data_IF_677793765939
#
_entry.id   IF_677793765939
#
_cell.length_a   1.000
_cell.length_b   1.000
_cell.length_c   1.000
_cell.angle_alpha   90.00
_cell.angle_beta   90.00
_cell.angle_gamma   90.00
#
_symmetry.space_group_name_H-M   'P 1'
#
loop_
_entity.id
_entity.type
_entity.pdbx_description
1 polymer ?
#
# COMPACT_ATOMS: atom_id res chain seq x y z
N UNK A 1 24.03 15.91 3.56
CA UNK A 1 22.33 15.18 4.16
C UNK A 1 21.95 15.44 2.70
N UNK A 2 20.99 14.34 2.20
CA UNK A 2 20.43 14.01 1.69
C UNK A 2 18.87 15.11 1.38
N UNK A 3 18.34 15.30 0.89
CA UNK A 3 17.48 16.31 1.08
C UNK A 3 15.93 15.25 0.64
N UNK A 4 14.84 16.16 1.48
CA UNK A 4 13.30 15.29 1.59
C UNK A 4 11.96 15.91 0.94
N UNK A 5 11.68 15.46 0.00
CA UNK A 5 10.51 15.91 -0.60
C UNK A 5 9.70 15.12 0.10
N UNK A 6 8.37 15.76 1.46
CA UNK A 6 7.61 15.52 1.94
C UNK A 6 6.44 15.35 0.98
N UNK A 7 6.00 14.78 0.75
CA UNK A 7 4.69 14.63 -0.54
C UNK A 7 3.40 14.43 0.24
N UNK A 8 2.22 15.21 0.63
CA UNK A 8 0.89 15.13 0.76
C UNK A 8 -0.04 14.52 -0.19
N UNK A 9 -0.69 13.36 -0.58
CA UNK A 9 -1.52 13.20 -1.60
C UNK A 9 -3.24 13.45 -0.99
N UNK A 10 -3.58 14.25 -1.92
CA UNK A 10 -5.08 14.66 -1.03
C UNK A 10 -6.22 14.61 -2.56
N UNK A 11 -7.50 13.78 -1.80
CA UNK A 11 -8.49 13.81 -3.10
C UNK A 11 -9.87 14.14 -2.12
N UNK A 12 -10.42 15.04 -2.21
CA UNK A 12 -11.67 15.22 -1.69
C UNK A 12 -11.58 15.46 -0.08
N UNK A 13 -10.42 15.67 0.59
CA UNK A 13 -9.62 15.33 1.86
C UNK A 13 -10.02 16.51 3.06
N UNK A 14 -10.98 17.68 2.09
CA UNK A 14 -11.25 18.99 3.17
C UNK A 14 -11.17 19.02 4.80
N UNK A 15 -11.36 18.15 5.05
CA UNK A 15 -12.27 17.38 6.94
C UNK A 15 -10.81 17.32 7.27
N UNK A 16 -10.31 16.64 7.28
CA UNK A 16 -9.18 15.57 7.43
C UNK A 16 -7.64 16.76 7.53
N UNK A 17 -7.69 17.41 5.97
CA UNK A 17 -5.99 17.98 5.48
C UNK A 17 -5.95 19.15 6.25
N UNK A 18 -6.76 19.78 6.86
CA UNK A 18 -6.23 20.63 8.03
C UNK A 18 -5.19 20.16 8.94
N UNK A 19 -5.88 18.91 9.72
CA UNK A 19 -4.77 18.32 11.03
C UNK A 19 -3.24 17.58 10.21
N UNK A 20 -3.83 17.68 8.98
CA UNK A 20 -2.33 16.82 8.48
C UNK A 20 -1.20 17.87 8.32
N UNK A 21 -2.05 19.43 7.39
CA UNK A 21 -1.10 19.94 6.98
C UNK A 21 -0.37 20.52 8.67
N UNK A 22 -1.23 21.15 9.25
CA UNK A 22 -0.97 21.85 10.54
C UNK A 22 0.36 20.93 11.58
N UNK A 23 0.09 20.06 11.37
CA UNK A 23 1.13 18.82 11.80
C UNK A 23 2.48 18.73 10.99
N UNK A 24 2.52 19.54 10.08
CA UNK A 24 3.83 19.15 9.15
C UNK A 24 4.43 20.77 9.43
N UNK A 25 3.59 21.74 9.32
CA UNK A 25 3.91 22.86 9.87
C UNK A 25 4.68 23.52 10.89
N UNK A 26 4.80 22.26 11.73
CA UNK A 26 5.63 22.37 13.28
C UNK A 26 6.90 21.97 12.88
N UNK A 27 7.17 21.38 11.70
CA UNK A 27 8.48 21.39 11.36
C UNK A 27 9.43 22.18 10.73
N UNK A 28 10.08 22.93 11.42
CA UNK A 28 10.50 23.93 10.83
C UNK A 28 12.15 23.79 10.57
N UNK A 29 12.76 22.91 9.66
CA UNK A 29 13.93 22.85 8.93
C UNK A 29 13.97 22.84 7.45
N UNK A 30 15.24 23.54 6.98
CA UNK A 30 15.55 23.96 6.00
C UNK A 30 15.43 23.42 4.99
N UNK A 31 15.91 22.11 5.30
CA UNK A 31 15.87 20.52 4.14
C UNK A 31 14.78 19.73 4.04
N UNK A 32 13.98 20.45 4.02
CA UNK A 32 12.75 19.81 4.00
C UNK A 32 11.43 20.62 2.67
N UNK A 33 10.90 20.07 1.46
CA UNK A 33 10.69 20.50 0.56
C UNK A 33 8.90 19.99 1.40
N UNK A 34 7.86 20.71 1.32
CA UNK A 34 6.42 19.93 1.34
C UNK A 34 5.43 20.33 0.15
N UNK A 35 5.46 19.11 -0.19
CA UNK A 35 4.25 19.94 -1.65
C UNK A 35 2.94 19.03 -1.54
N UNK A 36 1.92 19.82 -1.63
CA UNK A 36 0.44 19.12 -1.87
C UNK A 36 0.30 18.50 -2.93
N UNK A 37 -0.25 17.42 -3.66
CA UNK A 37 -0.73 17.35 -5.21
C UNK A 37 -1.90 16.75 -4.47
N UNK A 38 -2.76 17.86 -5.03
CA UNK A 38 -4.49 17.83 -5.15
C UNK A 38 -4.97 17.10 -6.64
N UNK A 39 -5.26 15.36 -6.02
CA UNK A 39 -5.67 14.56 -7.10
C UNK A 39 -6.95 15.25 -7.71
N UNK A 40 -7.13 16.24 -8.36
CA UNK A 40 -8.24 17.14 -8.58
C UNK A 40 -9.64 16.92 -7.93
N UNK A 41 -9.56 17.41 -6.44
CA UNK A 41 -10.62 17.59 -5.29
C UNK A 41 -12.26 18.32 -6.41
N UNK A 42 -12.77 18.21 -5.77
CA UNK A 42 -13.98 19.05 -5.90
C UNK A 42 -14.97 19.88 -4.51
N UNK A 43 -14.11 19.27 -3.62
CA UNK A 43 -14.15 19.77 -2.24
C UNK A 43 -13.53 21.09 -2.15
N UNK A 44 -13.53 21.94 -0.67
CA UNK A 44 -12.80 23.30 -0.53
C UNK A 44 -11.39 22.77 -0.06
N UNK A 45 -10.80 21.69 -0.37
CA UNK A 45 -9.50 21.59 -0.36
C UNK A 45 -8.39 22.59 -0.52
N UNK A 46 -8.58 22.94 -2.18
CA UNK A 46 -7.65 23.33 -2.73
C UNK A 46 -7.82 25.08 -2.36
N UNK A 47 -9.02 25.62 -1.79
CA UNK A 47 -8.95 26.99 -1.41
C UNK A 47 -7.96 27.16 -0.06
N UNK A 48 -8.61 25.85 0.80
CA UNK A 48 -8.43 25.77 2.19
C UNK A 48 -6.74 25.94 2.35
N UNK A 49 -5.61 25.07 1.35
CA UNK A 49 -4.72 25.27 1.00
C UNK A 49 -4.10 26.37 0.62
N UNK A 50 -4.57 27.05 -0.22
CA UNK A 50 -3.87 28.47 -0.40
C UNK A 50 -4.13 29.43 0.28
N UNK A 51 -5.12 29.56 1.25
CA UNK A 51 -5.84 30.28 1.62
C UNK A 51 -4.89 29.98 3.28
N UNK A 52 -4.64 29.25 3.76
CA UNK A 52 -4.19 28.62 5.32
C UNK A 52 -3.15 28.10 4.99
N UNK A 53 -2.17 27.72 4.10
CA UNK A 53 -1.10 26.62 4.47
C UNK A 53 -0.28 27.24 2.91
N UNK A 54 -0.35 28.54 2.59
CA UNK A 54 0.52 29.09 1.10
C UNK A 54 2.01 28.88 1.61
N UNK A 55 2.40 28.40 2.31
CA UNK A 55 4.02 28.25 2.29
C UNK A 55 4.08 27.06 1.75
N UNK A 56 3.12 25.58 1.37
CA UNK A 56 3.18 24.49 1.22
C UNK A 56 3.33 24.68 -0.57
N UNK A 57 4.14 24.13 -1.44
CA UNK A 57 4.05 24.04 -3.13
C UNK A 57 2.29 23.27 -3.46
N UNK A 58 1.70 24.04 -3.82
CA UNK A 58 0.06 22.88 -4.28
C UNK A 58 0.21 22.93 -5.56
N UNK A 59 0.58 21.88 -6.26
CA UNK A 59 -0.14 21.25 -7.77
C UNK A 59 -1.00 20.35 -7.45
N UNK A 60 -2.10 21.54 -8.01
CA UNK A 60 -3.62 21.08 -8.39
C UNK A 60 -3.89 19.96 -9.49
N UNK A 61 -4.21 19.26 -9.74
CA UNK A 61 -4.59 18.52 -10.86
C UNK A 61 -6.10 18.87 -11.40
N UNK A 62 -5.56 18.84 -12.63
CA UNK A 62 -7.78 19.16 -13.33
C UNK A 62 -8.63 18.09 -12.89
N UNK A 63 -8.44 17.24 -12.61
CA UNK A 63 -9.01 15.68 -12.39
C UNK A 63 -9.00 14.58 -11.33
N UNK A 64 -9.61 13.41 -10.92
CA UNK A 64 -8.79 12.89 -10.42
C UNK A 64 -8.35 11.60 -10.95
N UNK A 65 -6.96 11.58 -11.25
CA UNK A 65 -6.33 10.47 -12.26
C UNK A 65 -5.73 9.05 -11.51
N UNK A 66 -6.32 8.85 -9.96
CA UNK A 66 -5.76 8.00 -9.32
C UNK A 66 -4.70 8.52 -8.27
N UNK A 67 -4.76 7.74 -7.61
CA UNK A 67 -3.33 7.43 -6.62
C UNK A 67 -1.87 7.42 -7.18
N UNK A 68 -1.91 6.27 -8.04
CA UNK A 68 -0.27 6.12 -8.35
C UNK A 68 -0.30 7.27 -9.73
N UNK A 69 -0.89 7.83 -9.90
CA UNK A 69 -0.49 8.93 -11.05
C UNK A 69 -0.16 9.90 -10.16
N UNK A 70 -0.82 10.68 -8.68
CA UNK A 70 -0.83 11.47 -7.89
C UNK A 70 1.11 10.94 -7.63
N UNK A 71 1.05 10.04 -7.14
CA UNK A 71 2.57 9.58 -6.66
C UNK A 71 3.61 9.58 -7.59
N UNK A 72 3.09 9.16 -9.08
CA UNK A 72 4.49 9.86 -10.29
C UNK A 72 4.62 11.39 -10.20
N UNK A 73 3.34 12.07 -10.20
CA UNK A 73 3.53 13.62 -10.02
C UNK A 73 4.90 13.87 -8.91
N UNK A 74 4.77 13.19 -7.59
CA UNK A 74 5.42 13.52 -6.61
C UNK A 74 6.74 12.86 -6.99
N UNK A 75 6.84 12.33 -7.76
CA UNK A 75 8.51 11.52 -8.20
C UNK A 75 8.63 12.75 -9.59
N UNK A 76 8.23 13.03 -10.11
CA UNK A 76 8.65 14.44 -11.00
C UNK A 76 8.53 15.61 -10.39
N UNK A 77 7.83 16.20 -9.48
CA UNK A 77 8.09 17.64 -8.97
C UNK A 77 8.96 17.56 -8.09
N UNK A 78 9.35 16.22 -6.95
CA UNK A 78 10.48 16.36 -5.82
C UNK A 78 11.54 16.83 -6.35
N UNK A 79 12.36 18.13 -5.38
CA UNK A 79 13.74 17.93 -6.06
C UNK A 79 14.59 17.44 -4.78
N UNK A 80 14.05 16.54 -3.94
CA UNK A 80 14.64 15.78 -2.88
C UNK A 80 15.12 14.44 -3.17
N UNK A 81 15.99 13.61 -2.59
CA UNK A 81 17.17 11.97 -2.87
C UNK A 81 15.56 11.36 -2.52
N UNK A 82 15.23 11.56 -1.19
CA UNK A 82 14.01 11.21 -0.89
C UNK A 82 12.95 11.84 -0.99
N UNK A 83 11.36 11.06 -1.38
CA UNK A 83 10.74 11.20 -1.54
C UNK A 83 9.38 10.71 -0.45
N UNK A 84 8.93 11.21 0.44
CA UNK A 84 7.98 11.04 1.91
C UNK A 84 6.76 11.18 0.98
N UNK A 85 6.07 10.06 0.64
CA UNK A 85 4.43 10.10 -0.07
C UNK A 85 3.71 10.13 1.55
N UNK A 86 2.70 10.71 1.50
CA UNK A 86 1.80 10.71 2.92
C UNK A 86 0.38 10.58 2.13
N UNK A 87 -0.52 10.17 2.84
CA UNK A 87 -2.04 10.91 2.93
C UNK A 87 -2.46 11.72 3.91
N UNK A 88 -3.60 12.40 3.08
CA UNK A 88 -3.90 13.76 3.89
C UNK A 88 -4.57 13.51 4.58
N UNK A 89 -4.99 12.89 5.24
CA UNK A 89 -5.73 12.18 6.42
C UNK A 89 -5.01 11.77 7.47
N UNK A 90 -3.32 12.28 7.76
CA UNK A 90 -2.76 11.80 8.55
C UNK A 90 -2.08 12.51 9.66
N UNK A 91 -2.39 12.74 10.92
CA UNK A 91 -1.58 13.64 11.62
C UNK A 91 0.27 12.81 11.77
N UNK A 92 1.27 13.80 11.97
CA UNK A 92 2.75 13.01 12.40
C UNK A 92 3.23 13.21 13.60
N UNK A 93 3.98 11.82 13.88
CA UNK A 93 4.47 11.83 15.23
C UNK A 93 5.92 13.32 15.37
N UNK A 94 6.00 13.25 16.68
CA UNK A 94 7.63 14.17 16.94
C UNK A 94 9.07 13.24 16.30
N UNK A 95 9.76 13.96 15.84
CA UNK A 95 10.72 13.40 14.73
C UNK A 95 10.54 12.26 14.09
N UNK A 96 9.43 12.35 13.59
CA UNK A 96 8.93 11.36 12.95
C UNK A 96 9.72 10.71 11.54
N UNK A 97 10.73 11.34 11.12
CA UNK A 97 10.98 11.22 9.65
C UNK A 97 12.94 10.60 10.15
N UNK A 98 13.23 11.21 11.28
CA UNK A 98 14.63 10.98 11.21
C UNK A 98 14.62 9.52 11.38
N UNK A 99 13.95 8.47 12.51
CA UNK A 99 14.29 6.97 11.97
C UNK A 99 14.15 7.10 10.84
N UNK A 100 13.32 7.28 10.05
CA UNK A 100 12.93 6.66 8.22
C UNK A 100 14.80 6.89 7.69
N UNK A 101 15.29 7.85 7.98
CA UNK A 101 16.15 8.45 7.39
C UNK A 101 17.27 7.31 7.80
N UNK A 102 17.56 7.40 8.88
CA UNK A 102 18.44 6.85 9.97
C UNK A 102 18.50 5.50 8.78
N UNK A 103 17.07 4.61 8.95
CA UNK A 103 17.24 3.33 8.33
C UNK A 103 17.37 3.17 6.62
N UNK A 104 17.30 4.26 5.77
CA UNK A 104 17.57 4.59 4.71
C UNK A 104 19.11 4.68 4.53
N UNK A 105 19.98 5.31 5.28
CA UNK A 105 21.15 5.35 5.15
C UNK A 105 22.01 4.30 5.94
N UNK A 106 21.80 3.79 6.85
CA UNK A 106 22.38 2.55 7.53
C UNK A 106 22.25 1.55 7.18
N UNK A 107 20.95 1.21 6.29
CA UNK A 107 20.84 -0.90 5.71
C UNK A 107 20.64 -0.28 4.53
N UNK A 108 21.35 -2.07 3.99
CA UNK A 108 21.94 -1.88 2.91
C UNK A 108 20.67 -2.38 1.37
N UNK A 109 21.02 -0.80 0.79
CA UNK A 109 20.06 -1.10 -0.69
C UNK A 109 18.62 -0.44 -0.23
N UNK A 110 18.66 0.12 0.93
CA UNK A 110 17.09 0.25 0.98
C UNK A 110 16.31 1.02 -0.26
N UNK A 111 15.24 0.30 -0.81
CA UNK A 111 14.02 1.58 -2.02
C UNK A 111 12.96 1.97 -0.90
N UNK A 112 12.79 1.65 -0.14
CA UNK A 112 11.45 2.56 1.00
C UNK A 112 11.48 1.78 2.15
N UNK A 113 11.48 2.85 3.03
CA UNK A 113 11.03 2.72 4.39
C UNK A 113 9.49 3.11 4.88
N UNK A 114 8.95 2.41 5.39
CA UNK A 114 7.41 2.87 6.00
C UNK A 114 7.72 3.09 8.01
N UNK A 115 6.43 4.41 8.24
CA UNK A 115 6.58 4.34 9.70
C UNK A 115 5.40 3.34 10.26
N UNK A 116 5.29 3.44 11.36
CA UNK A 116 4.40 2.16 12.21
C UNK A 116 3.21 3.45 11.72
N UNK A 117 1.79 2.87 11.49
CA UNK A 117 0.81 4.00 10.85
C UNK A 117 -0.28 3.47 12.15
N UNK A 118 -0.73 4.27 13.27
CA UNK A 118 -1.82 3.92 14.11
C UNK A 118 -2.74 4.44 13.90
N UNK A 119 -4.01 3.85 14.47
CA UNK A 119 -5.38 4.10 14.44
C UNK A 119 -5.73 5.89 15.20
N UNK A 120 -6.49 7.14 14.41
CA UNK A 120 -6.65 7.80 14.91
C UNK A 120 -8.09 8.09 15.11
N UNK A 121 -8.96 8.20 16.35
CA UNK A 121 -8.37 9.31 17.50
C UNK A 121 -7.84 8.47 18.79
N UNK A 122 -8.22 6.97 18.89
CA UNK A 122 -8.00 6.67 19.92
C UNK A 122 -6.91 5.91 20.09
N UNK A 123 -5.84 6.08 18.51
CA UNK A 123 -4.59 5.52 19.09
C UNK A 123 -3.87 4.23 19.91
N UNK A 124 -4.81 3.48 19.95
CA UNK A 124 -4.93 2.19 20.89
C UNK A 124 -3.97 0.96 19.96
N UNK A 125 -3.98 0.98 18.28
CA UNK A 125 -4.31 -0.29 17.42
C UNK A 125 -3.37 0.44 16.45
N UNK A 126 -2.40 -0.28 16.10
CA UNK A 126 -1.66 -0.11 14.78
C UNK A 126 -2.49 -0.27 13.86
N UNK A 127 -2.88 0.25 12.74
CA UNK A 127 -3.14 -0.03 11.48
C UNK A 127 -2.12 -0.31 10.72
N UNK A 128 -1.10 -0.08 10.10
CA UNK A 128 0.00 -1.00 9.45
C UNK A 128 1.45 -0.74 9.97
N UNK A 129 2.31 -1.48 9.50
CA UNK A 129 4.08 -1.95 9.59
C UNK A 129 4.42 -2.38 8.40
N UNK A 130 3.44 -2.08 7.14
CA UNK A 130 3.86 -2.97 6.35
C UNK A 130 3.29 -4.14 6.27
N UNK A 131 3.98 -5.10 5.49
CA UNK A 131 3.82 -6.74 6.04
C UNK A 131 4.54 -7.49 5.19
N UNK A 132 3.83 -8.47 4.40
CA UNK A 132 4.80 -9.87 3.23
C UNK A 132 3.81 -10.23 2.50
N UNK A 133 4.01 -10.09 1.60
CA UNK A 133 2.89 -10.60 -0.31
C UNK A 133 3.10 -12.20 0.81
N UNK A 134 1.47 -12.49 0.41
CA UNK A 134 1.33 -13.72 0.33
C UNK A 134 1.20 -14.35 -0.65
N UNK A 135 1.48 -15.46 -1.35
CA UNK A 135 1.34 -15.95 -2.88
C UNK A 135 0.35 -16.18 -3.28
N UNK A 136 -0.96 -15.56 -2.52
CA UNK A 136 -2.75 -15.87 -3.19
C UNK A 136 -2.82 -14.10 -3.81
N UNK A 137 -2.01 -13.21 -3.85
CA UNK A 137 -1.70 -11.95 -4.19
C UNK A 137 -2.00 -10.85 -3.43
N UNK A 138 -2.07 -11.02 -1.91
CA UNK A 138 -2.49 -10.13 -1.18
C UNK A 138 -1.55 -9.80 0.11
N UNK A 139 -1.13 -9.49 0.82
CA UNK A 139 -0.48 -8.21 1.94
C UNK A 139 -1.14 -9.02 3.27
N UNK A 140 0.05 -10.00 4.07
CA UNK A 140 -0.41 -10.03 5.52
C UNK A 140 0.38 -9.29 5.90
N UNK A 141 0.05 -7.86 6.91
CA UNK A 141 -0.10 -6.98 8.04
C UNK A 141 0.69 -7.22 8.61
N UNK A 142 1.82 -7.23 8.89
CA UNK A 142 2.77 -6.70 10.36
C UNK A 142 1.72 -5.81 11.41
N UNK A 143 2.02 -6.64 12.37
CA UNK A 143 1.27 -6.27 13.77
C UNK A 143 -0.46 -5.34 13.56
N UNK A 144 -0.47 -5.88 12.15
CA UNK A 144 -2.14 -5.09 11.91
C UNK A 144 -3.48 -5.15 13.13
N UNK A 145 -3.77 -3.99 13.24
CA UNK A 145 -4.61 -4.03 14.56
C UNK A 145 -4.38 -4.50 16.05
N UNK A 146 -2.90 -5.20 15.78
CA UNK A 146 -2.69 -5.12 17.43
C UNK A 146 -2.34 -4.03 18.02
N UNK A 147 -2.06 -4.53 19.28
CA UNK A 147 -2.20 -3.26 20.28
C UNK A 147 -0.85 -2.50 20.19
N UNK A 148 -0.69 -1.20 20.68
CA UNK A 148 -0.04 -0.57 20.37
C UNK A 148 1.43 -1.05 21.93
N UNK A 149 0.60 -1.04 22.92
CA UNK A 149 1.61 -1.26 23.57
C UNK A 149 1.59 -2.50 23.81
N UNK A 150 1.15 -3.58 23.18
CA UNK A 150 1.98 -5.20 22.87
C UNK A 150 3.04 -5.33 21.94
N UNK A 151 3.13 -4.42 21.01
CA UNK A 151 4.03 -4.58 19.54
C UNK A 151 5.40 -4.00 19.70
N UNK A 152 5.86 -4.98 19.09
CA UNK A 152 7.69 -4.75 19.49
C UNK A 152 7.70 -3.69 18.78
N UNK A 153 8.99 -2.86 19.13
CA UNK A 153 9.90 -1.86 18.58
C UNK A 153 10.44 -1.79 18.01
N UNK A 154 10.44 -2.98 16.55
CA UNK A 154 12.05 -3.52 15.72
C UNK A 154 12.40 -2.96 14.35
N UNK A 155 12.76 -2.22 14.25
CA UNK A 155 13.37 -2.01 12.93
C UNK A 155 13.35 -3.14 12.17
N UNK A 156 12.94 -3.74 10.87
CA UNK A 156 13.01 -4.95 10.04
C UNK A 156 12.30 -5.08 8.85
N UNK A 157 13.26 -5.64 7.99
CA UNK A 157 12.84 -5.96 6.77
C UNK A 157 10.98 -6.16 6.29
N UNK A 158 10.40 -5.94 5.51
CA UNK A 158 9.39 -5.63 5.21
C UNK A 158 9.25 -6.24 3.36
N UNK A 159 8.86 -7.23 3.20
CA UNK A 159 8.34 -7.85 2.06
C UNK A 159 7.10 -6.77 1.13
N UNK A 160 6.26 -6.24 1.62
CA UNK A 160 5.44 -5.36 1.15
C UNK A 160 5.06 -3.74 2.06
N UNK A 161 4.86 -2.61 1.45
CA UNK A 161 4.77 -1.43 2.13
C UNK A 161 3.49 -0.41 1.60
N UNK A 162 2.63 0.44 2.87
CA UNK A 162 1.63 0.97 2.14
C UNK A 162 2.19 2.60 2.04
N UNK A 163 1.34 3.21 0.98
CA UNK A 163 1.95 4.70 1.01
C UNK A 163 1.08 5.65 2.30
N UNK A 164 0.30 5.30 3.42
CA UNK A 164 0.11 5.91 4.47
C UNK A 164 1.11 7.00 4.80
N UNK A 165 2.17 6.69 5.09
CA UNK A 165 3.56 7.17 5.10
C UNK A 165 5.03 6.19 5.12
N UNK A 166 5.49 6.91 3.12
CA UNK A 166 5.96 6.07 2.89
C UNK A 166 7.81 6.98 2.18
N UNK A 167 8.48 6.41 2.53
CA UNK A 167 9.81 7.13 2.40
C UNK A 167 10.44 6.32 1.45
N UNK A 168 11.11 7.03 0.20
CA UNK A 168 10.93 6.45 -1.13
C UNK A 168 12.06 7.05 -1.63
N UNK A 169 13.68 6.18 -2.07
CA UNK A 169 14.66 6.45 -2.99
C UNK A 169 14.13 7.37 -4.23
N UNK A 170 14.08 8.01 -4.29
CA UNK A 170 13.38 8.71 -5.92
C UNK A 170 13.98 8.06 -6.84
N UNK A 171 15.81 7.73 -6.75
CA UNK A 171 16.34 7.05 -8.16
C UNK A 171 16.08 5.55 -8.27
N UNK A 172 15.86 5.17 -7.13
CA UNK A 172 15.57 4.00 -7.18
C UNK A 172 13.89 3.59 -7.93
N UNK A 173 13.16 4.39 -7.35
CA UNK A 173 11.57 4.37 -7.69
C UNK A 173 11.29 4.76 -9.45
N UNK A 174 12.33 5.69 -10.19
CA UNK A 174 12.42 5.84 -11.23
C UNK A 174 12.96 4.31 -12.15
N UNK A 175 14.14 3.83 -11.37
CA UNK A 175 14.82 2.82 -12.42
C UNK A 175 13.69 1.40 -12.25
N UNK A 176 12.68 1.46 -11.29
CA UNK A 176 11.60 0.80 -11.55
C UNK A 176 10.54 0.95 -12.15
N UNK A 177 10.24 1.93 -12.77
CA UNK A 177 9.47 3.19 -13.52
C UNK A 177 8.08 3.52 -12.91
N UNK A 178 8.22 4.09 -11.50
CA UNK A 178 7.46 4.53 -10.53
C UNK A 178 6.06 3.71 -10.30
N UNK A 179 5.26 4.10 -9.67
CA UNK A 179 3.68 3.69 -9.74
C UNK A 179 3.23 3.10 -10.76
N UNK A 180 2.78 2.11 -10.94
CA UNK A 180 1.89 1.76 -12.33
C UNK A 180 -0.08 2.34 -12.18
N UNK A 181 0.13 2.70 -13.42
CA UNK A 181 -0.99 4.18 -13.06
C UNK A 181 -2.17 3.55 -13.56
N UNK A 182 -2.05 1.85 -14.05
CA UNK A 182 -3.37 1.09 -14.83
C UNK A 182 -4.13 0.70 -13.18
N UNK A 183 -3.42 1.02 -11.82
CA UNK A 183 -3.81 0.81 -10.56
C UNK A 183 -4.06 1.80 -10.17
N UNK A 184 -5.28 2.26 -10.10
CA UNK A 184 -6.09 3.93 -9.86
C UNK A 184 -6.01 3.64 -8.55
N UNK A 185 -5.96 2.82 -7.51
CA UNK A 185 -6.23 3.26 -6.34
C UNK A 185 -6.44 1.70 -5.51
N UNK A 186 -5.47 0.72 -4.03
CA UNK A 186 -5.07 -0.56 -3.96
C UNK A 186 -4.55 -1.13 -4.47
N UNK A 187 -3.58 -1.86 -3.63
CA UNK A 187 -2.48 -2.56 -4.42
C UNK A 187 -1.65 -2.09 -5.26
N UNK A 188 -1.63 -0.59 -5.45
CA UNK A 188 -0.52 -0.08 -6.33
C UNK A 188 0.46 0.26 -5.02
N UNK A 189 0.39 0.41 -3.89
CA UNK A 189 1.61 0.30 -2.83
C UNK A 189 2.29 -0.75 -2.92
N UNK A 190 1.39 -2.28 -2.67
CA UNK A 190 2.14 -3.65 -2.56
C UNK A 190 2.85 -3.69 -3.88
N UNK A 191 2.20 -3.56 -5.33
CA UNK A 191 2.64 -3.69 -6.41
C UNK A 191 4.07 -2.93 -6.90
N UNK A 192 4.00 -1.67 -6.13
CA UNK A 192 5.03 -0.85 -6.50
C UNK A 192 6.10 -1.43 -5.40
N UNK A 193 5.96 -1.74 -4.28
CA UNK A 193 7.10 -2.05 -2.91
C UNK A 193 7.24 -3.53 -3.59
N UNK A 194 6.57 -4.76 -4.05
CA UNK A 194 6.92 -5.46 -4.61
C UNK A 194 8.23 -5.71 -6.11
N UNK A 195 7.57 -4.92 -6.59
CA UNK A 195 8.60 -4.04 -7.90
C UNK A 195 9.87 -3.73 -7.28
N UNK A 196 9.63 -3.15 -6.86
CA UNK A 196 10.96 -2.51 -6.16
C UNK A 196 12.04 -3.69 -5.01
N UNK A 197 11.42 -4.75 -4.20
CA UNK A 197 11.58 -5.85 -3.84
C UNK A 197 12.19 -6.54 -4.67
N UNK A 198 11.42 -6.89 -6.19
CA UNK A 198 12.00 -7.82 -7.52
C UNK A 198 13.22 -6.97 -8.16
N UNK A 199 13.68 -5.93 -7.75
CA UNK A 199 14.25 -5.21 -8.63
C UNK A 199 15.66 -5.17 -7.97
N UNK A 200 15.74 -5.95 -6.62
CA UNK A 200 17.19 -6.09 -5.41
C UNK A 200 17.27 -5.36 -4.30
N UNK A 201 15.49 -4.05 -4.23
CA UNK A 201 15.78 -3.26 -2.96
C UNK A 201 15.23 -3.96 -1.92
N UNK A 202 15.75 -3.56 -0.95
CA UNK A 202 15.11 -3.71 0.51
C UNK A 202 13.78 -2.56 0.93
N UNK A 203 12.92 -2.96 1.33
CA UNK A 203 12.12 -2.42 2.35
C UNK A 203 11.72 -2.75 3.99
N UNK A 204 11.64 -1.65 4.89
CA UNK A 204 12.00 -1.42 6.32
C UNK A 204 10.83 -0.83 6.72
N UNK A 205 10.30 -1.39 7.70
CA UNK A 205 9.62 -0.67 8.83
C UNK A 205 10.36 -0.28 9.86
N UNK A 206 10.17 0.80 10.43
CA UNK A 206 10.96 1.51 11.31
C UNK A 206 9.57 1.70 12.45
N UNK A 207 9.22 1.53 13.37
CA UNK A 207 8.66 1.78 14.32
C UNK A 207 8.86 2.64 15.44
N UNK A 208 9.83 3.47 15.33
CA UNK A 208 9.73 4.71 16.13
C UNK A 208 10.14 5.83 15.41
N UNK A 209 9.24 5.54 13.80
CA UNK A 209 8.64 6.89 13.03
C UNK A 209 7.06 6.33 13.37
N UNK A 210 6.86 7.64 14.08
CA UNK A 210 5.18 7.52 14.17
C UNK A 210 4.20 8.04 13.04
N UNK A 211 3.49 7.49 12.38
CA UNK A 211 2.10 8.18 12.06
C UNK A 211 1.04 7.98 12.43
N UNK A 212 0.23 9.04 12.61
CA UNK A 212 -1.64 8.78 13.35
C UNK A 212 -2.31 8.34 11.49
N UNK A 213 -3.13 7.55 11.43
CA UNK A 213 -3.79 7.55 10.29
C UNK A 213 -5.48 7.77 10.27
N UNK A 214 -6.25 8.27 10.11
CA UNK A 214 -7.69 8.47 9.91
C UNK A 214 -8.42 7.62 9.17
N UNK A 215 -9.66 7.70 9.05
CA UNK A 215 -10.63 6.59 8.38
C UNK A 215 -10.92 6.51 6.97
N UNK A 216 -9.85 7.66 5.95
CA UNK A 216 -9.90 7.77 4.33
C UNK A 216 -10.80 7.90 4.29
N UNK A 217 -10.90 8.01 2.94
CA UNK A 217 -12.36 8.59 1.89
C UNK A 217 -13.07 7.47 2.38
N UNK A 218 -14.69 7.56 2.49
CA UNK A 218 -15.80 6.38 2.83
C UNK A 218 -16.46 6.04 1.48
N UNK A 219 -15.80 6.15 0.19
CA UNK A 219 -16.25 5.41 -0.37
C UNK A 219 -15.24 4.47 -1.02
N UNK A 220 -14.10 4.46 -0.64
CA UNK A 220 -12.96 3.28 -0.53
C UNK A 220 -12.54 2.45 0.45
N UNK A 221 -12.40 3.43 1.50
CA UNK A 221 -11.96 2.94 2.63
C UNK A 221 -12.88 2.27 3.29
N UNK A 222 -12.58 0.84 4.05
CA UNK A 222 -13.43 0.16 4.83
C UNK A 222 -12.82 -0.39 5.92
N UNK A 223 -13.35 0.17 7.32
CA UNK A 223 -12.86 -0.37 8.65
C UNK A 223 -13.85 -1.21 9.54
N UNK A 224 -14.19 -2.15 8.96
CA UNK A 224 -15.12 -3.27 9.69
C UNK A 224 -16.57 -3.18 10.12
N UNK A 225 -17.13 -1.78 9.75
CA UNK A 225 -18.06 -1.50 10.05
C UNK A 225 -19.13 -1.21 8.91
N UNK A 226 -20.59 -0.65 8.56
CA UNK A 226 -21.18 -0.79 7.28
C UNK A 226 -21.17 -1.64 6.27
N UNK A 227 -21.70 -0.88 5.17
CA UNK A 227 -21.33 -1.90 3.82
C UNK A 227 -20.00 -1.49 2.94
N UNK A 228 -19.83 -2.65 2.93
CA UNK A 228 -18.61 -3.16 1.91
C UNK A 228 -18.42 -2.08 0.89
N UNK A 229 -17.80 -1.36 0.75
CA UNK A 229 -17.57 -0.19 -0.47
C UNK A 229 -17.70 -0.80 -2.00
N UNK A 230 -18.42 -0.50 -2.95
CA UNK A 230 -18.34 -1.55 -4.03
C UNK A 230 -17.11 -1.07 -4.92
N UNK A 231 -16.32 0.41 -4.66
CA UNK A 231 -15.63 0.57 -5.24
C UNK A 231 -14.38 0.15 -5.00
N UNK A 232 -13.91 -0.18 -3.60
CA UNK A 232 -13.28 -0.91 -2.97
C UNK A 232 -12.82 -2.73 -3.35
N UNK A 233 -14.01 -3.39 -3.39
CA UNK A 233 -13.97 -4.23 -3.95
C UNK A 233 -13.63 -4.40 -5.24
N UNK A 234 -14.38 -3.55 -6.05
CA UNK A 234 -14.01 -3.71 -7.77
C UNK A 234 -12.52 -3.68 -8.11
N UNK A 235 -11.29 -2.50 -7.43
CA UNK A 235 -10.04 -2.38 -7.25
C UNK A 235 -9.63 -3.60 -6.94
N UNK A 236 -9.67 -4.23 -5.55
CA UNK A 236 -8.99 -5.34 -4.40
C UNK A 236 -9.21 -6.54 -5.66
N UNK A 237 -10.46 -6.71 -5.95
CA UNK A 237 -10.79 -8.11 -7.44
C UNK A 237 -9.90 -8.02 -8.53
N UNK A 238 -9.95 -6.72 -9.08
CA UNK A 238 -9.01 -6.70 -10.46
C UNK A 238 -7.91 -6.51 -10.03
N UNK A 239 -7.25 -5.92 -9.22
CA UNK A 239 -5.80 -5.29 -9.01
C UNK A 239 -4.77 -6.92 -8.36
N UNK A 240 -5.74 -7.68 -7.51
CA UNK A 240 -4.97 -8.76 -7.43
C UNK A 240 -4.55 -9.59 -8.55
N UNK A 241 -5.18 -9.60 -9.60
CA UNK A 241 -5.23 -10.58 -10.49
C UNK A 241 -4.06 -9.56 -11.48
N UNK A 242 -4.24 -8.54 -11.76
CA UNK A 242 -3.14 -8.05 -12.18
C UNK A 242 -1.95 -8.05 -11.73
N UNK A 243 -1.84 -7.47 -10.08
CA UNK A 243 -0.73 -8.01 -9.64
C UNK A 243 0.11 -9.58 -10.07
N UNK A 244 -0.67 -10.61 -9.86
CA UNK A 244 -0.71 -11.85 -10.12
C UNK A 244 0.56 -12.24 -11.29
N UNK A 245 -0.14 -11.66 -12.62
CA UNK A 245 -0.38 -11.62 -13.51
C UNK A 245 1.16 -11.27 -14.29
N UNK A 246 1.33 -9.79 -13.48
CA UNK A 246 2.23 -8.92 -13.94
C UNK A 246 3.84 -9.24 -13.00
N UNK A 247 3.74 -10.05 -11.87
CA UNK A 247 4.96 -10.06 -11.23
C UNK A 247 5.29 -11.59 -11.24
N UNK A 248 4.68 -12.16 -10.68
CA UNK A 248 4.96 -13.90 -10.29
C UNK A 248 5.51 -14.70 -11.66
N UNK A 249 6.73 -14.78 -11.73
CA UNK A 249 6.96 -16.36 -12.58
C UNK A 249 5.93 -17.12 -12.89
N UNK A 250 5.56 -17.65 -14.25
CA UNK A 250 5.05 -18.63 -14.91
C UNK A 250 4.93 -19.89 -14.02
N UNK A 251 6.00 -20.22 -13.67
CA UNK A 251 6.39 -21.78 -12.56
C UNK A 251 5.48 -20.96 -11.39
N UNK A 252 5.72 -20.24 -10.74
CA UNK A 252 4.90 -19.80 -9.46
C UNK A 252 3.50 -19.87 -9.62
N UNK A 253 3.44 -19.19 -10.70
CA UNK A 253 1.36 -19.32 -10.64
C UNK A 253 0.94 -20.81 -11.09
N UNK A 254 1.36 -21.66 -12.23
CA UNK A 254 1.36 -22.83 -11.74
C UNK A 254 1.23 -23.93 -10.73
N UNK A 255 2.49 -23.67 -10.49
CA UNK A 255 2.68 -23.92 -8.79
C UNK A 255 1.45 -23.49 -7.85
N UNK A 256 0.86 -22.38 -7.30
CA UNK A 256 -0.12 -22.18 -6.63
C UNK A 256 -1.57 -21.79 -7.37
N UNK A 257 -1.29 -21.89 -8.34
CA UNK A 257 -2.94 -22.49 -9.59
C UNK A 257 -4.27 -23.21 -8.62
N UNK A 258 -4.16 -24.58 -7.82
CA UNK A 258 -4.64 -25.23 -6.70
C UNK A 258 -5.01 -24.27 -5.51
N UNK A 259 -4.29 -23.39 -4.95
CA UNK A 259 -4.43 -22.45 -3.74
C UNK A 259 -5.50 -20.72 -4.14
N UNK A 260 -4.66 -20.51 -5.59
CA UNK A 260 -5.85 -19.58 -6.12
C UNK A 260 -7.29 -19.77 -6.31
N UNK A 261 -6.92 -21.38 -7.12
CA UNK A 261 -8.91 -21.76 -7.12
C UNK A 261 -9.48 -21.64 -5.98
N UNK A 262 -8.80 -22.27 -5.03
CA UNK A 262 -9.88 -22.04 -4.00
C UNK A 262 -9.75 -21.05 -3.06
N UNK A 263 -9.05 -20.02 -2.81
CA UNK A 263 -9.17 -18.77 -2.95
C UNK A 263 -10.12 -17.94 -3.38
N UNK A 264 -10.30 -18.52 -4.79
CA UNK A 264 -11.56 -17.62 -5.73
C UNK A 264 -12.56 -17.97 -5.39
N UNK A 265 -12.58 -19.19 -4.92
CA UNK A 265 -13.83 -19.79 -4.76
C UNK A 265 -14.40 -18.90 -3.19
N UNK A 266 -13.29 -19.03 -2.38
CA UNK A 266 -13.92 -18.17 -1.13
C UNK A 266 -14.25 -16.54 -1.34
N UNK A 267 -13.51 -15.59 -2.40
CA UNK A 267 -13.65 -14.44 -2.87
C UNK A 267 -15.36 -14.11 -3.62
N UNK A 268 -15.40 -15.71 -4.06
CA UNK A 268 -16.54 -14.74 -4.99
C UNK A 268 -17.82 -15.46 -3.81
N UNK A 269 -17.40 -16.27 -3.30
CA UNK A 269 -18.77 -16.70 -1.77
C UNK A 269 -19.06 -15.28 -1.36
N UNK A 270 -18.30 -14.77 -1.02
CA UNK A 270 -18.03 -13.76 -0.05
C UNK A 270 -18.98 -12.56 -0.56
N UNK A 271 -18.42 -12.52 -2.12
CA UNK A 271 -18.92 -11.18 -3.04
C UNK A 271 -20.53 -11.64 -3.18
N UNK A 272 -21.12 -13.04 -3.39
CA UNK A 272 -22.27 -13.46 -3.30
C UNK A 272 -22.96 -12.88 -2.17
N UNK A 273 -21.97 -13.62 -1.20
CA UNK A 273 -22.91 -13.09 0.42
C UNK A 273 -23.26 -11.35 0.89
N UNK A 274 -22.20 -10.52 0.28
CA UNK A 274 -22.12 -9.50 -0.02
C UNK A 274 -22.58 -8.72 -0.43
N UNK A 275 -23.34 -9.29 -1.65
CA UNK A 275 -23.84 -7.97 -2.79
C UNK A 275 -23.54 -7.57 -3.66
N UNK A 276 -22.08 -8.23 -3.65
CA UNK A 276 -21.14 -7.80 -4.63
C UNK A 276 -20.71 -8.60 -5.98
N UNK A 277 -21.28 -9.78 -6.08
CA UNK A 277 -21.13 -10.73 -7.06
C UNK A 277 -20.83 -9.69 -8.38
N UNK A 278 -21.83 -9.14 -9.05
CA UNK A 278 -21.68 -8.10 -10.11
C UNK A 278 -20.66 -7.04 -10.24
N UNK A 279 -20.28 -6.70 -8.87
CA UNK A 279 -18.75 -6.42 -8.91
C UNK A 279 -17.47 -6.57 -9.32
N UNK A 280 -17.62 -7.96 -8.56
CA UNK A 280 -16.66 -8.83 -8.99
C UNK A 280 -16.55 -9.26 -10.57
N UNK A 281 -17.98 -9.96 -11.06
CA UNK A 281 -17.65 -9.98 -12.35
C UNK A 281 -16.95 -8.79 -13.26
N UNK A 282 -17.55 -7.69 -12.60
CA UNK A 282 -17.04 -6.49 -13.65
C UNK A 282 -15.10 -6.50 -13.36
N UNK A 283 -15.28 -6.59 -12.31
CA UNK A 283 -13.81 -6.75 -11.88
C UNK A 283 -12.73 -7.40 -12.49
N UNK A 284 -13.29 -8.93 -12.66
CA UNK A 284 -12.47 -9.71 -13.44
C UNK A 284 -12.47 -9.33 -15.12
N UNK A 285 -13.79 -8.90 -15.51
CA UNK A 285 -13.62 -8.07 -17.01
C UNK A 285 -12.94 -7.28 -17.44
N UNK A 286 -12.69 -6.32 -16.55
CA UNK A 286 -11.40 -5.57 -16.50
C UNK A 286 -10.34 -5.93 -16.41
N UNK A 287 -9.81 -6.55 -15.39
CA UNK A 287 -8.70 -7.53 -15.60
C UNK A 287 -8.26 -8.19 -16.84
N UNK A 288 -9.28 -8.89 -17.33
CA UNK A 288 -8.81 -9.75 -18.83
C UNK A 288 -8.77 -8.67 -20.02
N UNK A 289 -9.47 -7.48 -19.33
CA UNK A 289 -9.10 -6.21 -20.79
C UNK A 289 -8.00 -6.12 -20.82
N UNK A 290 -7.37 -5.66 -19.49
CA UNK A 290 -5.93 -5.47 -19.21
C UNK A 290 -5.35 -6.47 -19.40
N UNK A 291 -5.04 -7.85 -19.57
CA UNK A 291 -4.41 -8.75 -19.80
C UNK A 291 -3.15 -8.19 -21.17
N UNK A 292 -3.19 -7.76 -22.51
CA UNK A 292 -2.49 -7.38 -22.57
C UNK A 292 -1.44 -6.46 -23.01
N UNK A 293 -1.72 -5.64 -21.81
CA UNK A 293 -0.77 -4.07 -21.16
C UNK A 293 -0.20 -4.92 -19.90
N UNK A 294 -0.77 -5.65 -19.17
CA UNK A 294 0.33 -6.30 -18.17
C UNK A 294 1.01 -7.33 -19.06
N UNK A 295 0.67 -7.74 -20.10
CA UNK A 295 1.92 -9.03 -20.40
C UNK A 295 2.69 -7.95 -20.96
N UNK A 296 2.53 -7.02 -21.77
CA UNK A 296 3.56 -5.87 -21.70
C UNK A 296 4.69 -5.69 -20.93
N UNK A 297 3.93 -4.99 -19.81
CA UNK A 297 4.21 -4.78 -18.46
C UNK A 297 5.25 -5.68 -17.67
N UNK A 298 4.98 -7.19 -17.87
CA UNK A 298 5.78 -8.48 -17.37
C UNK A 298 6.83 -8.50 -17.72
N UNK A 299 6.96 -8.24 -19.08
CA UNK A 299 8.54 -8.87 -20.01
C UNK A 299 9.36 -7.59 -18.95
N UNK A 300 8.77 -6.36 -18.65
CA UNK A 300 9.97 -5.73 -17.92
C UNK A 300 10.24 -5.81 -16.77
N UNK A 301 9.36 -6.19 -15.70
CA UNK A 301 9.36 -6.98 -14.68
C UNK A 301 10.30 -8.30 -14.66
N UNK A 302 9.86 -8.84 -15.40
CA UNK A 302 10.57 -10.25 -15.45
C UNK A 302 12.34 -10.04 -16.11
N UNK A 303 12.62 -8.97 -16.65
CA UNK A 303 13.76 -8.53 -17.04
C UNK A 303 14.64 -7.73 -16.28
N UNK A 304 14.17 -7.24 -15.00
CA UNK A 304 14.90 -6.62 -13.99
C UNK A 304 14.87 -7.46 -12.82
N UNK A 305 14.08 -8.54 -12.87
CA UNK A 305 14.41 -9.39 -11.86
C UNK A 305 15.52 -9.72 -11.37
N UNK A 306 16.04 -9.54 -9.51
CA UNK A 306 16.70 -10.05 -9.28
C UNK A 306 16.52 -11.30 -7.89
N UNK A 307 15.83 -11.42 -7.31
CA UNK A 307 15.05 -12.07 -6.60
C UNK A 307 14.03 -13.47 -7.28
N UNK A 308 13.81 -14.59 -6.30
CA UNK A 308 13.31 -15.46 -7.03
C UNK A 308 11.67 -15.40 -6.14
N UNK A 309 10.59 -15.69 -6.73
CA UNK A 309 9.52 -15.90 -6.11
C UNK A 309 9.39 -16.67 -4.49
N UNK A 310 10.13 -17.29 -4.44
CA UNK A 310 10.46 -18.18 -3.36
C UNK A 310 11.00 -16.74 -1.83
N UNK A 311 11.63 -15.69 -2.30
CA UNK A 311 12.08 -15.01 -1.78
C UNK A 311 11.11 -14.00 -1.26
N UNK A 312 10.14 -13.29 -2.36
CA UNK A 312 9.51 -12.39 -2.69
C UNK A 312 8.03 -12.54 -1.95
N UNK A 313 7.79 -14.25 -1.51
CA UNK A 313 6.65 -14.69 -1.11
C UNK A 313 6.27 -15.22 0.41
N UNK A 314 6.83 -15.01 0.81
CA UNK A 314 7.12 -15.05 2.42
C UNK A 314 6.07 -14.82 3.48
N UNK A 315 4.90 -14.23 3.02
CA UNK A 315 4.07 -14.26 4.01
C UNK A 315 3.01 -15.63 4.49
N UNK A 316 2.83 -16.14 5.94
CA UNK A 316 1.76 -16.70 6.19
C UNK A 316 1.17 -16.76 8.16
N UNK A 317 0.14 -16.60 8.49
CA UNK A 317 -1.07 -17.00 7.69
C UNK A 317 -1.79 -15.28 7.42
N UNK A 318 -2.69 -15.73 6.32
CA UNK A 318 -3.40 -14.86 5.42
C UNK A 318 -3.85 -13.81 6.82
N UNK A 319 -3.73 -12.46 6.67
CA UNK A 319 -4.83 -11.05 7.47
C UNK A 319 -5.80 -10.50 6.78
N UNK A 320 -6.87 -10.74 7.59
CA UNK A 320 -8.39 -10.00 7.37
C UNK A 320 -8.83 -9.11 8.70
N UNK A 321 -9.02 -7.87 7.80
CA UNK A 321 -9.25 -7.18 8.41
C UNK A 321 -10.54 -7.31 9.73
N UNK A 322 -10.55 -6.63 10.63
CA UNK A 322 -11.63 -7.29 11.69
C UNK A 322 -13.45 -6.74 10.89
N UNK A 323 -13.95 -7.66 11.03
CA UNK A 323 -15.56 -7.45 10.79
C UNK A 323 -15.83 -8.06 9.05
N UNK A 324 -14.05 -8.65 8.66
CA UNK A 324 -14.12 -8.79 7.28
C UNK A 324 -14.63 -10.66 7.25
N UNK A 325 -14.69 -10.76 8.27
CA UNK A 325 -14.84 -12.51 8.72
C UNK A 325 -15.70 -12.65 9.60
N UNK A 326 -17.00 -13.32 9.75
CA UNK A 326 -17.40 -13.77 10.55
C UNK A 326 -17.23 -14.74 11.57
N UNK A 327 -17.84 -14.65 12.86
CA UNK A 327 -17.32 -15.66 13.72
C UNK A 327 -18.16 -17.02 13.47
N UNK A 328 -18.31 -18.15 14.38
CA UNK A 328 -18.65 -19.30 14.09
C UNK A 328 -17.99 -20.47 13.14
N UNK A 329 -18.97 -20.63 12.15
CA UNK A 329 -18.23 -21.37 11.11
C UNK A 329 -17.24 -20.71 9.93
N UNK A 330 -17.38 -19.33 9.56
CA UNK A 330 -16.41 -19.08 8.59
C UNK A 330 -15.77 -18.57 9.21
N UNK A 331 -15.28 -18.24 10.46
CA UNK A 331 -13.60 -18.50 11.26
C UNK A 331 -13.04 -19.65 11.37
N UNK A 332 -14.10 -20.92 12.06
CA UNK A 332 -13.21 -22.52 11.98
C UNK A 332 -12.50 -22.33 10.32
N UNK A 333 -13.51 -22.00 8.68
CA UNK A 333 -13.50 -22.16 7.43
C UNK A 333 -12.21 -21.16 7.15
N UNK A 334 -11.58 -20.51 7.41
CA UNK A 334 -10.41 -19.26 7.41
C UNK A 334 -9.50 -19.90 8.22
N UNK A 335 -9.44 -20.62 9.64
CA UNK A 335 -8.31 -21.01 10.10
C UNK A 335 -7.91 -22.24 9.22
N UNK A 336 -8.64 -23.42 9.05
CA UNK A 336 -8.80 -24.25 8.08
C UNK A 336 -7.81 -24.01 6.84
N UNK A 337 -8.45 -23.39 6.02
CA UNK A 337 -8.15 -22.47 5.12
C UNK A 337 -6.41 -21.82 4.81
N UNK A 338 -6.14 -21.49 6.14
CA UNK A 338 -4.99 -20.82 6.09
C UNK A 338 -3.85 -22.06 6.92
N UNK A 339 -4.21 -23.07 8.01
CA UNK A 339 -3.51 -24.45 7.84
C UNK A 339 -2.94 -24.89 6.33
N UNK A 340 -4.12 -25.13 5.57
CA UNK A 340 -4.46 -25.78 4.29
C UNK A 340 -3.13 -24.89 3.09
N UNK A 341 -3.19 -23.30 3.32
CA UNK A 341 -2.22 -22.68 2.42
C UNK A 341 -0.79 -22.45 3.26
N UNK A 342 -0.41 -22.21 4.19
CA UNK A 342 0.92 -22.86 4.88
C UNK A 342 1.25 -23.54 4.43
N UNK A 343 0.77 -24.81 4.62
CA UNK A 343 1.44 -26.48 4.60
C UNK A 343 1.81 -26.61 2.91
N UNK A 344 0.39 -26.36 1.92
CA UNK A 344 0.69 -26.26 0.85
C UNK A 344 1.83 -25.40 0.18
N UNK A 345 2.07 -24.06 0.81
CA UNK A 345 3.10 -23.32 0.15
C UNK A 345 4.38 -23.93 0.61
N UNK A 346 4.61 -24.51 1.89
CA UNK A 346 6.03 -25.56 1.90
C UNK A 346 6.29 -26.10 0.83
N UNK A 347 5.24 -26.81 0.31
CA UNK A 347 5.42 -27.62 -1.21
C UNK A 347 5.78 -26.81 -2.06
N UNK A 348 5.22 -25.86 -2.16
CA UNK A 348 5.50 -25.51 -3.58
C UNK A 348 6.58 -24.61 -3.66
N UNK A 349 6.60 -24.02 -2.21
CA UNK A 349 8.36 -22.63 -2.46
C UNK A 349 9.65 -24.09 -3.03
N UNK A 350 9.74 -25.03 -2.76
CA UNK A 350 10.86 -26.36 -2.87
C UNK A 350 11.16 -26.20 -4.29
N UNK A 351 9.94 -25.79 -5.16
CA UNK A 351 10.34 -26.26 -6.69
C UNK A 351 10.29 -24.86 -7.31
N UNK A 352 10.36 -23.60 -6.63
CA UNK A 352 10.13 -22.28 -6.88
C UNK A 352 11.58 -21.26 -6.67
#
# INVERSE_FOLDING_TARGET
MKKVSIVVINYNGYKDLTDCLSSLGQINSPDYEIIIIDNGSTDDSVDLIRSDFPMFKLIALPKNYGHSYACNVAFREAQGDYVLLMDYDTIVGEEWIAPLLETMECEKNVGICVSRAIFYPAKEKIHSDGGWPHYVGNMTLKNGFALVSKSECKVEEIGAAGTTSMLVDKRKALEVGGFDEDYFVYLNDFEFSMRMRLAGYSCFSNPKSIIYHKGGNPDVSYRGEGKYPPLRAFYIFRNRWLTIFKLYSIKTIIGCLPALLIYEIAIISMAFIRGLFLTYMKALLSALRNLPQVYRKRKIVQAMRKISDSELLTAYPLSFVPGSVGGGLQGKLVHMMNALFSWYWKVVKVIL
#
